data_IF_291429171853
#
_entry.id   IF_291429171853
#
_cell.length_a   1.000
_cell.length_b   1.000
_cell.length_c   1.000
_cell.angle_alpha   90.00
_cell.angle_beta   90.00
_cell.angle_gamma   90.00
#
_symmetry.space_group_name_H-M   'P 1'
#
loop_
_entity.id
_entity.type
_entity.pdbx_description
1 polymer ?
#
# COMPACT_ATOMS: atom_id res chain seq x y z
N UNK A 1 5.84 33.36 7.66
CA UNK A 1 5.97 32.71 6.60
C UNK A 1 6.53 30.67 7.04
N UNK A 2 5.80 29.87 6.83
CA UNK A 2 5.80 28.52 7.10
C UNK A 2 7.66 28.23 6.33
N UNK A 3 8.40 27.97 6.86
CA UNK A 3 9.66 27.44 7.39
C UNK A 3 9.84 26.78 6.33
N UNK A 4 11.27 26.89 5.40
CA UNK A 4 10.76 25.67 4.64
C UNK A 4 11.54 24.59 5.33
N UNK A 5 12.15 25.06 6.40
CA UNK A 5 12.48 23.49 7.46
C UNK A 5 11.68 22.81 8.18
N UNK A 6 10.20 23.35 8.36
CA UNK A 6 9.14 22.53 8.91
C UNK A 6 8.65 21.51 7.62
N UNK A 7 8.44 22.29 6.37
CA UNK A 7 8.65 20.98 5.35
C UNK A 7 9.70 19.95 5.08
N UNK A 8 10.94 20.41 5.19
CA UNK A 8 11.78 19.49 5.26
C UNK A 8 11.76 18.21 5.99
N UNK A 9 11.20 18.20 7.72
CA UNK A 9 11.13 17.59 8.68
C UNK A 9 10.10 17.25 9.01
N UNK A 10 8.86 17.37 8.41
CA UNK A 10 7.59 16.60 7.76
C UNK A 10 8.10 15.57 6.94
N UNK A 11 8.72 16.16 5.75
CA UNK A 11 9.04 14.53 4.55
C UNK A 11 10.27 13.83 5.25
N UNK A 12 10.61 14.36 5.82
CA UNK A 12 11.90 13.22 6.45
C UNK A 12 11.07 12.37 7.33
N UNK A 13 9.94 12.77 8.41
CA UNK A 13 9.04 11.85 8.81
C UNK A 13 8.49 11.24 8.15
N UNK A 14 7.76 11.24 7.06
CA UNK A 14 7.28 11.02 6.26
C UNK A 14 7.78 9.60 5.85
N UNK A 15 9.05 10.03 5.09
CA UNK A 15 10.09 9.01 4.30
C UNK A 15 10.60 7.65 5.21
N UNK A 16 10.73 8.30 6.21
CA UNK A 16 10.82 7.30 7.41
C UNK A 16 9.80 6.31 8.05
N UNK A 17 8.77 7.28 7.71
CA UNK A 17 7.70 6.01 8.28
C UNK A 17 7.44 5.22 7.32
N UNK A 18 7.50 5.47 6.10
CA UNK A 18 7.53 4.95 4.77
C UNK A 18 8.54 3.71 4.60
N UNK A 19 9.55 3.78 5.03
CA UNK A 19 11.03 3.25 5.02
C UNK A 19 10.75 2.06 6.18
N UNK A 20 9.97 1.88 7.32
CA UNK A 20 9.99 1.59 8.03
C UNK A 20 8.95 -0.16 7.60
N UNK A 21 7.84 0.15 6.64
CA UNK A 21 7.34 -0.27 5.84
C UNK A 21 7.72 -1.44 4.79
N UNK A 22 8.43 -0.72 3.99
CA UNK A 22 8.78 -0.67 3.11
C UNK A 22 10.58 -0.92 2.80
N UNK A 23 11.19 -1.64 3.28
CA UNK A 23 13.07 -1.52 3.64
C UNK A 23 13.51 -1.08 2.31
N UNK A 24 14.29 -0.24 2.24
CA UNK A 24 14.96 0.16 0.81
C UNK A 24 14.61 0.98 0.18
N UNK A 25 13.43 1.69 0.18
CA UNK A 25 12.63 2.66 -0.33
C UNK A 25 13.47 4.30 0.33
N UNK A 26 13.88 4.49 -1.21
CA UNK A 26 15.01 6.07 -1.67
C UNK A 26 13.90 7.20 -1.65
N UNK A 27 12.62 7.15 -1.88
CA UNK A 27 11.95 8.16 -1.99
C UNK A 27 11.72 8.66 -3.65
N UNK A 28 10.82 9.33 -3.58
CA UNK A 28 10.50 9.31 -5.27
C UNK A 28 11.26 10.96 -5.95
N UNK A 29 12.42 10.35 -5.86
CA UNK A 29 13.86 11.98 -6.21
C UNK A 29 13.65 11.84 -7.75
N UNK A 30 13.66 10.92 -8.53
CA UNK A 30 13.43 10.57 -9.93
C UNK A 30 12.79 10.03 -10.62
N UNK A 31 12.61 9.87 -12.02
CA UNK A 31 11.18 9.08 -12.52
C UNK A 31 11.34 7.56 -12.36
N UNK A 32 13.39 7.20 -12.39
CA UNK A 32 12.90 5.83 -12.37
C UNK A 32 12.90 5.59 -10.77
N UNK A 33 13.40 6.06 -9.91
CA UNK A 33 13.40 6.13 -8.37
C UNK A 33 11.55 6.05 -7.84
N UNK A 34 10.29 6.48 -8.91
CA UNK A 34 9.28 6.92 -8.56
C UNK A 34 8.76 5.34 -8.69
N UNK A 35 9.04 4.74 -10.01
CA UNK A 35 8.69 3.31 -10.81
C UNK A 35 9.28 2.63 -9.79
N UNK A 36 10.17 2.30 -9.18
CA UNK A 36 11.19 1.26 -8.05
C UNK A 36 10.49 1.18 -7.04
N UNK A 37 10.18 2.45 -6.41
CA UNK A 37 9.50 3.15 -5.29
C UNK A 37 8.28 2.67 -5.21
N UNK A 38 6.84 3.01 -6.22
CA UNK A 38 5.90 2.68 -6.39
C UNK A 38 5.57 0.98 -6.62
N UNK A 39 6.52 0.19 -7.46
CA UNK A 39 6.76 -1.36 -7.49
C UNK A 39 6.55 -1.75 -6.33
N UNK A 40 7.93 -1.35 -5.07
CA UNK A 40 8.13 -1.94 -3.75
C UNK A 40 7.08 -1.88 -3.01
N UNK A 41 6.30 -0.55 -2.76
CA UNK A 41 5.51 -0.28 -1.95
C UNK A 41 3.83 -0.86 -2.31
N UNK A 42 4.03 -0.98 -3.25
CA UNK A 42 3.00 -2.37 -3.63
C UNK A 42 3.34 -3.76 -4.14
N UNK A 43 4.22 -3.76 -3.81
CA UNK A 43 4.58 -5.48 -3.45
C UNK A 43 4.62 -5.42 -2.10
N UNK A 44 4.90 -4.95 -1.08
CA UNK A 44 4.60 -4.99 0.27
C UNK A 44 3.14 -4.94 0.80
N UNK A 45 2.67 -3.54 -0.18
CA UNK A 45 1.12 -3.81 0.11
C UNK A 45 0.22 -5.14 -0.72
N UNK A 46 0.67 -6.16 -1.06
CA UNK A 46 -0.03 -6.74 -1.53
C UNK A 46 0.72 -8.59 -0.32
N UNK A 47 2.07 -8.27 -0.36
CA UNK A 47 2.09 -8.97 0.79
C UNK A 47 1.16 -9.17 2.54
N UNK A 48 1.65 -7.84 2.19
CA UNK A 48 0.44 -7.37 3.74
C UNK A 48 -1.28 -8.34 3.56
N UNK A 49 -1.61 -7.85 2.76
CA UNK A 49 -3.42 -8.06 2.53
C UNK A 49 -3.32 -9.94 2.18
N UNK A 50 -2.14 -10.43 1.67
CA UNK A 50 -2.32 -12.12 1.67
C UNK A 50 -1.89 -12.68 3.00
N UNK A 51 -0.91 -11.94 3.98
CA UNK A 51 -1.29 -12.24 5.26
C UNK A 51 -1.79 -12.37 6.28
N UNK A 52 -2.77 -11.07 6.06
CA UNK A 52 -4.27 -11.46 6.40
C UNK A 52 -5.38 -11.93 5.92
N UNK A 53 -5.30 -12.78 4.53
CA UNK A 53 -5.78 -13.43 3.67
C UNK A 53 -5.88 -14.76 4.27
N UNK A 54 -4.45 -14.84 4.60
CA UNK A 54 -4.39 -16.72 5.02
C UNK A 54 -4.56 -16.51 6.16
N UNK A 55 -4.81 -15.16 7.34
CA UNK A 55 -5.58 -15.41 8.48
C UNK A 55 -7.02 -15.58 8.22
N UNK A 56 -7.63 -14.78 7.92
CA UNK A 56 -8.94 -15.35 7.20
C UNK A 56 -9.16 -16.56 6.51
N UNK A 57 -8.76 -17.67 5.79
CA UNK A 57 -8.77 -18.45 5.51
C UNK A 57 -8.51 -19.72 6.63
N UNK A 58 -7.65 -19.55 7.31
CA UNK A 58 -7.40 -20.42 8.55
C UNK A 58 -8.51 -20.34 9.87
N UNK A 59 -8.89 -18.83 9.77
CA UNK A 59 -10.47 -18.91 10.24
C UNK A 59 -11.37 -19.69 9.86
N UNK A 60 -11.33 -19.66 8.97
CA UNK A 60 -12.63 -20.27 7.93
C UNK A 60 -12.49 -21.68 7.97
N UNK A 61 -11.04 -22.28 8.04
CA UNK A 61 -10.92 -23.68 8.45
C UNK A 61 -11.03 -23.83 9.95
N UNK A 62 -11.29 -23.34 10.45
CA UNK A 62 -11.08 -23.52 12.26
C UNK A 62 -13.04 -23.23 12.53
N UNK A 63 -13.75 -22.75 11.45
CA UNK A 63 -15.29 -22.20 11.96
C UNK A 63 -15.90 -23.56 11.16
N UNK A 64 -15.37 -24.13 10.29
CA UNK A 64 -15.69 -25.28 9.08
C UNK A 64 -16.22 -26.34 10.41
N UNK A 65 -15.78 -26.20 11.78
CA UNK A 65 -15.83 -27.57 12.55
C UNK A 65 -16.97 -27.21 13.30
N UNK A 66 -17.71 -25.88 13.39
CA UNK A 66 -18.42 -25.11 14.73
C UNK A 66 -19.39 -24.67 14.35
N UNK A 67 -19.71 -24.11 13.49
CA UNK A 67 -20.67 -23.14 12.67
C UNK A 67 -21.64 -23.56 11.23
N UNK A 68 -22.31 -23.09 11.04
CA UNK A 68 -23.57 -23.17 9.99
C UNK A 68 -23.34 -21.81 8.67
N UNK A 69 -23.84 -22.47 7.46
CA UNK A 69 -23.34 -22.31 6.61
C UNK A 69 -23.36 -20.64 6.26
N UNK A 70 -24.14 -20.19 6.93
CA UNK A 70 -24.13 -18.39 6.46
C UNK A 70 -23.40 -17.89 7.06
N UNK A 71 -22.45 -18.17 8.34
CA UNK A 71 -20.90 -17.91 8.72
C UNK A 71 -19.90 -17.96 7.66
N UNK A 72 -19.87 -19.16 7.03
CA UNK A 72 -19.14 -19.60 5.94
C UNK A 72 -19.07 -19.11 4.61
N UNK A 73 -20.27 -18.23 4.43
CA UNK A 73 -20.76 -17.32 3.09
C UNK A 73 -20.32 -16.37 3.42
N UNK A 74 -20.07 -15.51 4.40
CA UNK A 74 -19.56 -13.98 4.45
C UNK A 74 -18.19 -14.04 4.93
N UNK A 75 -17.34 -14.91 5.39
CA UNK A 75 -15.88 -14.98 5.50
C UNK A 75 -15.90 -15.45 4.24
N UNK A 76 -16.12 -16.25 3.56
CA UNK A 76 -15.85 -16.38 1.80
C UNK A 76 -15.96 -15.36 0.71
N UNK A 77 -17.09 -14.17 1.40
CA UNK A 77 -17.47 -13.49 0.32
C UNK A 77 -16.04 -12.35 1.00
N UNK A 78 -15.81 -12.10 2.35
CA UNK A 78 -14.49 -11.47 3.13
C UNK A 78 -12.88 -11.70 2.08
N UNK A 79 -12.59 -12.81 2.30
CA UNK A 79 -11.52 -13.88 1.15
C UNK A 79 -11.87 -13.34 -0.21
N UNK A 80 -13.36 -13.25 -0.74
CA UNK A 80 -12.93 -13.25 -2.16
C UNK A 80 -12.81 -11.75 -2.78
N UNK A 81 -13.11 -10.59 -1.48
CA UNK A 81 -12.74 -9.22 -1.57
C UNK A 81 -11.55 -9.13 -1.35
N UNK A 82 -10.43 -9.69 -0.49
CA UNK A 82 -8.81 -9.17 -0.37
C UNK A 82 -8.34 -9.90 -2.13
N UNK A 83 -9.00 -11.25 -2.54
CA UNK A 83 -8.31 -11.70 -3.54
C UNK A 83 -8.45 -10.85 -4.35
N UNK A 84 -9.96 -10.09 -5.11
CA UNK A 84 -9.46 -9.03 -5.63
C UNK A 84 -9.31 -7.90 -5.49
N UNK A 85 -8.88 -7.24 -4.31
CA UNK A 85 -7.61 -6.45 -4.15
C UNK A 85 -6.41 -6.65 -4.21
N UNK A 86 -6.51 -7.69 -3.65
CA UNK A 86 -4.58 -8.20 -3.93
C UNK A 86 -3.91 -7.93 -5.62
N UNK A 87 -5.32 -8.90 -6.74
CA UNK A 87 -5.14 -8.45 -7.96
C UNK A 87 -5.22 -7.21 -8.38
N UNK A 88 -5.90 -6.61 -8.06
CA UNK A 88 -5.73 -4.82 -8.57
C UNK A 88 -5.00 -4.32 -7.71
N UNK A 89 -4.63 -4.40 -6.83
CA UNK A 89 -2.66 -3.81 -6.77
C UNK A 89 -1.71 -4.83 -7.43
N UNK A 90 -1.41 -5.66 -7.59
CA UNK A 90 -0.45 -6.54 -8.22
C UNK A 90 -0.82 -5.97 -9.00
N UNK A 91 -1.71 -6.48 -10.24
CA UNK A 91 -1.88 -5.88 -12.05
C UNK A 91 -2.13 -4.89 -12.03
N UNK A 92 -2.31 -3.35 -11.14
CA UNK A 92 -2.92 -2.50 -11.67
C UNK A 92 -1.47 -1.43 -12.78
N UNK A 93 -1.99 -0.88 -13.80
CA UNK A 93 -1.30 -0.89 -14.72
C UNK A 93 -0.13 0.28 -13.97
N UNK A 94 1.21 0.57 -14.72
CA UNK A 94 1.86 1.68 -13.87
C UNK A 94 2.01 2.67 -14.75
N UNK A 95 0.84 3.43 -14.73
CA UNK A 95 0.22 4.63 -15.68
C UNK A 95 1.04 5.74 -16.27
N UNK A 96 2.43 5.22 -16.35
CA UNK A 96 3.10 6.35 -16.96
C UNK A 96 3.17 5.50 -17.93
N UNK A 97 2.80 5.82 -19.28
CA UNK A 97 2.77 5.54 -20.42
C UNK A 97 4.33 6.41 -20.92
N UNK A 98 5.14 5.59 -21.36
CA UNK A 98 6.74 6.10 -21.73
C UNK A 98 6.87 7.20 -22.46
N UNK A 99 5.82 7.77 -23.11
CA UNK A 99 5.98 8.63 -24.74
C UNK A 99 5.17 10.14 -24.07
N UNK A 100 5.21 10.48 -22.68
CA UNK A 100 5.01 12.49 -22.49
C UNK A 100 6.25 12.70 -21.69
N UNK A 101 6.93 12.71 -22.84
CA UNK A 101 8.89 13.20 -22.11
C UNK A 101 8.84 14.53 -20.75
N UNK A 102 7.46 15.41 -20.70
CA UNK A 102 7.47 16.56 -20.43
C UNK A 102 6.85 16.99 -18.97
N UNK A 103 6.02 16.23 -18.43
CA UNK A 103 5.38 16.46 -17.19
C UNK A 103 6.55 16.06 -16.30
N UNK A 104 7.23 17.28 -15.33
CA UNK A 104 8.10 17.89 -14.53
C UNK A 104 7.08 17.38 -13.13
N UNK A 105 6.83 16.42 -12.47
CA UNK A 105 6.50 16.61 -11.79
C UNK A 105 6.62 17.08 -10.39
N UNK A 106 5.75 18.21 -10.01
CA UNK A 106 5.90 19.38 -8.88
C UNK A 106 6.28 18.83 -7.48
N UNK A 107 7.32 19.12 -6.60
CA UNK A 107 7.45 18.95 -5.54
C UNK A 107 5.80 18.97 -4.49
N UNK A 108 5.12 20.20 -4.69
CA UNK A 108 4.05 19.66 -4.02
C UNK A 108 3.16 18.86 -4.09
N UNK A 109 3.21 18.06 -5.56
CA UNK A 109 2.54 16.91 -6.09
C UNK A 109 3.20 15.47 -5.70
N UNK A 110 4.74 15.39 -5.40
CA UNK A 110 5.44 14.36 -4.68
C UNK A 110 5.09 14.41 -3.47
N UNK A 111 4.61 15.49 -2.54
CA UNK A 111 4.34 15.22 -0.86
C UNK A 111 3.12 14.86 -0.91
N UNK A 112 2.29 14.97 -1.71
CA UNK A 112 0.74 14.93 -1.53
C UNK A 112 0.64 13.19 -1.95
N UNK A 113 1.65 12.75 -2.67
CA UNK A 113 1.87 11.39 -3.04
C UNK A 113 2.45 10.81 -1.71
N UNK A 114 3.20 10.99 -1.58
CA UNK A 114 3.84 10.69 0.02
C UNK A 114 2.92 10.42 1.23
N UNK A 115 1.97 11.77 1.62
CA UNK A 115 1.10 11.85 2.78
C UNK A 115 -0.24 10.88 2.46
N UNK A 116 -0.15 10.66 1.42
CA UNK A 116 -1.17 9.03 0.50
C UNK A 116 -0.76 8.00 0.36
N UNK A 117 -0.03 7.81 0.31
CA UNK A 117 0.88 6.37 0.62
C UNK A 117 1.30 5.94 1.77
N UNK A 118 1.82 7.12 3.09
CA UNK A 118 1.73 6.67 4.30
C UNK A 118 0.57 6.81 5.20
N UNK A 119 -0.61 7.33 4.38
CA UNK A 119 -1.76 7.36 5.20
C UNK A 119 -2.29 5.38 4.79
N UNK A 120 -1.97 5.35 3.60
CA UNK A 120 -2.36 3.62 3.14
C UNK A 120 -1.81 2.66 3.97
N UNK A 121 -0.30 3.11 4.79
CA UNK A 121 0.21 1.79 4.91
C UNK A 121 -0.39 2.37 6.36
N UNK A 122 -0.55 3.35 7.32
CA UNK A 122 -1.01 3.25 8.62
C UNK A 122 -2.28 2.83 8.38
N UNK A 123 -3.50 2.51 7.63
CA UNK A 123 -4.54 2.14 7.35
C UNK A 123 -4.42 0.31 7.37
N UNK A 124 -3.14 0.12 6.79
CA UNK A 124 -2.96 -1.24 6.57
C UNK A 124 -2.58 -1.76 7.96
N UNK A 125 -1.49 -0.71 8.65
CA UNK A 125 -1.10 -1.42 9.89
C UNK A 125 -2.48 -2.13 10.93
N UNK A 126 -3.41 -0.75 10.52
CA UNK A 126 -4.69 -0.81 11.61
C UNK A 126 -5.77 -1.89 11.39
N UNK A 127 -5.36 -2.59 10.38
CA UNK A 127 -6.05 -4.19 10.31
C UNK A 127 -5.04 -5.21 10.93
N UNK A 128 -4.52 -4.92 10.79
CA UNK A 128 -3.43 -6.07 11.56
C UNK A 128 -3.48 -6.22 13.70
N UNK A 129 -4.64 -6.95 13.86
CA UNK A 129 -4.86 -7.32 15.03
C UNK A 129 -3.99 -7.83 16.07
#
# INVERSE_FOLDING_TARGET
MPDIRDRIEEDRGILKKIQTYVPGFRGYRRREDLRDADRMLRAQLTQKLSTERRGLEECRGLLVQSYGSKEMELIGGLINQFKKTEGLVLHAETGYSGFVADIQIKEEQLDKLYEYDAGMLDHLTSITV
#
